data_IF_115101286705
#
_entry.id   IF_115101286705
#
_cell.length_a   1.000
_cell.length_b   1.000
_cell.length_c   1.000
_cell.angle_alpha   90.00
_cell.angle_beta   90.00
_cell.angle_gamma   90.00
#
_symmetry.space_group_name_H-M   'P 1'
#
loop_
_entity.id
_entity.type
_entity.pdbx_description
1 polymer ?
#
# COMPACT_ATOMS: atom_id res chain seq x y z
N UNK A 1 4.48 10.01 -10.21
CA UNK A 1 4.85 10.05 -8.48
C UNK A 1 5.08 8.46 -7.78
N UNK A 2 6.63 8.00 -7.74
CA UNK A 2 6.68 6.81 -7.17
C UNK A 2 6.36 6.73 -5.61
N UNK A 3 5.34 6.07 -4.84
CA UNK A 3 5.07 5.69 -3.46
C UNK A 3 6.09 4.54 -2.95
N UNK A 4 6.34 4.77 -2.13
CA UNK A 4 7.53 3.87 -1.14
C UNK A 4 6.64 3.13 0.02
N UNK A 5 5.72 1.81 -0.80
CA UNK A 5 4.73 1.18 0.60
C UNK A 5 5.60 0.51 1.65
N UNK A 6 7.08 0.92 1.23
CA UNK A 6 7.73 0.17 2.78
C UNK A 6 7.98 1.22 4.20
N UNK A 7 7.92 2.64 3.47
CA UNK A 7 8.85 3.98 4.15
C UNK A 7 7.31 4.51 4.23
N UNK A 8 6.76 4.96 3.55
CA UNK A 8 5.79 5.42 3.17
C UNK A 8 4.86 5.75 5.00
N UNK A 9 4.47 6.58 5.30
CA UNK A 9 3.65 6.96 5.85
C UNK A 9 2.06 6.82 5.65
N UNK A 10 1.22 6.47 6.43
CA UNK A 10 -0.08 6.25 6.59
C UNK A 10 -0.99 7.80 5.68
N UNK A 11 -0.50 9.18 5.86
CA UNK A 11 -0.39 10.12 5.61
C UNK A 11 -0.07 10.23 4.41
N UNK A 12 0.63 10.14 3.81
CA UNK A 12 1.98 9.66 2.31
C UNK A 12 1.29 8.88 1.65
N UNK A 13 0.40 7.79 2.38
CA UNK A 13 -0.49 6.88 0.96
C UNK A 13 -1.72 7.27 1.10
N UNK A 14 -2.45 7.96 1.84
CA UNK A 14 -3.39 8.52 1.51
C UNK A 14 -3.70 10.04 0.90
N UNK A 15 -2.46 10.54 0.50
CA UNK A 15 -2.02 12.23 -0.26
C UNK A 15 -2.11 11.17 -1.55
N UNK A 16 -2.23 9.65 -2.15
CA UNK A 16 -2.37 9.26 -3.44
C UNK A 16 -3.61 9.44 -4.00
N UNK A 17 -3.78 9.74 -4.93
CA UNK A 17 -5.27 9.69 -5.41
C UNK A 17 -5.91 8.36 -5.63
N UNK A 18 -5.08 7.73 -5.68
CA UNK A 18 -5.63 5.97 -6.04
C UNK A 18 -5.53 5.19 -4.50
N UNK A 19 -5.13 5.53 -3.62
CA UNK A 19 -5.18 5.04 -2.19
C UNK A 19 -6.00 5.61 -1.35
N UNK A 20 -7.42 5.13 -1.06
CA UNK A 20 -8.14 5.40 0.19
C UNK A 20 -7.49 5.31 1.36
N UNK A 21 -7.75 6.31 2.68
CA UNK A 21 -7.61 5.97 4.14
C UNK A 21 -7.70 4.63 4.46
N UNK A 22 -9.02 3.95 4.86
CA UNK A 22 -8.84 2.85 5.04
C UNK A 22 -7.74 1.90 4.41
N UNK A 23 -7.63 2.08 2.72
CA UNK A 23 -6.16 1.20 2.45
C UNK A 23 -5.27 1.50 2.60
N UNK A 24 -4.64 3.20 2.90
CA UNK A 24 -3.58 3.41 3.90
C UNK A 24 -3.29 2.69 4.96
N UNK A 25 -3.86 2.80 5.74
CA UNK A 25 -4.30 1.97 6.84
C UNK A 25 -4.49 0.62 7.09
N UNK A 26 -4.44 -0.22 6.20
CA UNK A 26 -4.45 -1.68 6.06
C UNK A 26 -2.80 -1.82 5.90
N UNK A 27 -2.44 -1.15 4.81
CA UNK A 27 -1.37 -1.27 4.40
C UNK A 27 -0.68 -0.68 5.15
N UNK A 28 -0.64 -0.30 6.41
CA UNK A 28 0.36 0.60 7.37
C UNK A 28 0.21 -0.96 8.36
N UNK A 29 -0.66 -1.16 8.71
CA UNK A 29 -1.50 -2.00 9.73
C UNK A 29 -0.76 -3.20 9.35
N UNK A 30 -1.30 -4.02 8.06
CA UNK A 30 0.02 -5.27 7.15
C UNK A 30 1.46 -4.97 7.30
N UNK A 31 1.58 -4.15 7.29
CA UNK A 31 3.45 -4.09 7.48
C UNK A 31 3.86 -4.01 9.08
N UNK A 32 3.07 -3.54 9.53
CA UNK A 32 3.37 -3.49 11.07
C UNK A 32 2.94 -4.83 11.96
N UNK A 33 1.98 -5.41 11.63
CA UNK A 33 1.50 -7.06 11.52
C UNK A 33 3.05 -8.23 11.58
N UNK A 34 3.38 -8.18 9.71
CA UNK A 34 3.76 -8.72 9.18
C UNK A 34 5.05 -8.45 8.69
N UNK A 35 5.82 -7.25 8.87
CA UNK A 35 6.76 -6.72 8.55
C UNK A 35 6.71 -6.22 7.42
N UNK A 36 8.00 -5.24 6.57
CA UNK A 36 8.43 -5.24 5.38
C UNK A 36 7.79 -6.26 4.20
N UNK A 37 6.78 -5.21 3.31
CA UNK A 37 6.08 -6.06 2.05
C UNK A 37 7.91 -6.48 1.34
N UNK A 38 7.57 -7.57 1.07
CA UNK A 38 8.83 -8.66 -0.07
C UNK A 38 8.54 -8.08 -1.21
N UNK A 39 7.36 -8.43 -1.56
CA UNK A 39 7.04 -8.26 -2.85
C UNK A 39 5.59 -7.94 -3.10
N UNK A 40 5.36 -7.11 -4.38
CA UNK A 40 4.31 -6.64 -4.78
C UNK A 40 3.19 -6.74 -4.25
N UNK A 41 2.95 -8.70 -4.65
CA UNK A 41 2.20 -9.69 -4.11
C UNK A 41 1.67 -9.87 -3.05
N UNK A 42 2.56 -9.44 -1.81
CA UNK A 42 2.53 -9.38 -0.11
C UNK A 42 1.04 -8.25 0.06
N UNK A 43 0.84 -7.31 -0.62
CA UNK A 43 -0.25 -5.87 -1.18
C UNK A 43 -1.70 -7.05 -1.65
N UNK A 44 -1.66 -8.02 -2.49
CA UNK A 44 -2.98 -8.16 -2.92
C UNK A 44 -3.30 -9.90 -1.32
N UNK A 45 -2.58 -9.74 -0.76
CA UNK A 45 -2.96 -10.42 0.80
C UNK A 45 -4.14 -9.32 1.67
N UNK A 46 -4.06 -7.97 1.35
CA UNK A 46 -4.76 -7.11 1.83
C UNK A 46 -6.18 -6.78 0.71
N UNK A 47 -7.29 -7.52 1.84
CA UNK A 47 -8.56 -6.90 0.59
C UNK A 47 -9.19 -6.01 0.29
N UNK A 48 -8.70 -4.65 0.69
CA UNK A 48 -8.40 -3.64 -0.15
C UNK A 48 -7.69 -2.91 -1.14
N UNK A 49 -6.49 -3.77 -1.46
CA UNK A 49 -5.88 -3.80 -2.41
C UNK A 49 -6.53 -3.91 -3.98
N UNK A 50 -7.17 -2.69 -4.60
CA UNK A 50 -7.12 -3.07 -6.18
C UNK A 50 -6.05 -3.71 -6.77
N UNK A 51 -6.70 -3.93 -8.17
CA UNK A 51 -5.70 -4.15 -9.66
C UNK A 51 -5.37 -3.04 -9.98
N UNK A 52 -5.80 -1.86 -9.87
CA UNK A 52 -5.64 -0.39 -10.88
C UNK A 52 -4.44 0.37 -9.80
N UNK A 53 -4.60 0.02 -8.15
CA UNK A 53 -3.23 0.30 -7.44
C UNK A 53 -2.24 -0.18 -7.76
N UNK A 54 -2.64 -1.74 -7.63
CA UNK A 54 -1.18 -2.43 -7.90
C UNK A 54 -0.95 -2.48 -9.35
N UNK A 55 -1.69 -1.87 -10.50
CA UNK A 55 -0.72 -1.78 -11.71
C UNK A 55 0.37 -0.18 -12.02
N UNK A 56 -0.21 0.51 -10.87
CA UNK A 56 0.50 2.21 -10.86
C UNK A 56 1.78 1.72 -9.68
N UNK A 57 1.83 1.10 -8.74
CA UNK A 57 3.08 0.58 -8.26
C UNK A 57 4.02 -0.34 -8.57
N UNK A 58 3.52 -0.90 -9.71
CA UNK A 58 4.42 -2.03 -10.14
C UNK A 58 5.15 -0.64 -11.51
N UNK A 59 6.69 -0.76 -11.24
CA UNK A 59 7.31 -0.07 -11.88
C UNK A 59 6.89 -0.15 -13.41
#
# INVERSE_FOLDING_TARGET
MQISINSASEKELSAHPYITYPLAKAIATYRFQHGRFSSVEDLHKIALVDEAFYKKIKP
#
